data_IF_845942674801
#
_entry.id   IF_845942674801
#
_cell.length_a   1.000
_cell.length_b   1.000
_cell.length_c   1.000
_cell.angle_alpha   90.00
_cell.angle_beta   90.00
_cell.angle_gamma   90.00
#
_symmetry.space_group_name_H-M   'P 1'
#
loop_
_entity.id
_entity.type
_entity.pdbx_description
1 polymer ?
#
# COMPACT_ATOMS: atom_id res chain seq x y z
N UNK A 1 -20.26 0.09 -23.79
CA UNK A 1 -20.08 0.14 -22.57
C UNK A 1 -19.73 1.11 -21.84
N UNK A 2 -21.13 2.06 -20.70
CA UNK A 2 -20.13 3.36 -20.16
C UNK A 2 -18.93 3.25 -19.64
N UNK A 3 -18.14 4.15 -19.50
CA UNK A 3 -17.08 3.99 -19.00
C UNK A 3 -16.95 3.99 -16.88
N UNK A 4 -16.29 3.02 -16.41
CA UNK A 4 -16.68 2.51 -15.47
C UNK A 4 -16.29 4.26 -14.23
N UNK A 5 -16.92 4.68 -13.59
CA UNK A 5 -16.59 6.23 -12.96
C UNK A 5 -16.49 5.95 -11.61
N UNK A 6 -15.53 6.99 -11.16
CA UNK A 6 -14.83 6.69 -9.70
C UNK A 6 -15.03 8.17 -9.05
N UNK A 7 -15.90 8.42 -8.34
CA UNK A 7 -16.73 9.74 -8.14
C UNK A 7 -15.71 10.71 -6.94
N UNK A 8 -14.64 9.77 -6.23
CA UNK A 8 -13.60 10.14 -5.26
C UNK A 8 -12.53 10.59 -6.38
N UNK A 9 -12.13 9.99 -7.44
CA UNK A 9 -10.92 10.51 -8.35
C UNK A 9 -11.38 11.42 -8.89
N UNK A 10 -12.17 11.28 -9.34
CA UNK A 10 -13.42 12.46 -10.52
C UNK A 10 -12.86 13.77 -9.71
N UNK A 11 -13.70 14.05 -8.54
CA UNK A 11 -13.84 15.02 -8.03
C UNK A 11 -12.89 15.74 -7.37
N UNK A 12 -11.45 14.56 -6.72
CA UNK A 12 -10.43 15.42 -6.19
C UNK A 12 -9.15 16.10 -7.55
N UNK A 13 -9.45 15.61 -8.44
CA UNK A 13 -8.64 15.95 -9.66
C UNK A 13 -9.21 17.06 -10.19
N UNK A 14 -10.39 17.66 -10.08
CA UNK A 14 -10.72 18.93 -10.11
C UNK A 14 -10.63 20.27 -9.38
N UNK A 15 -10.18 19.54 -8.15
CA UNK A 15 -9.84 20.41 -6.97
C UNK A 15 -8.42 21.12 -6.96
N UNK A 16 -7.61 19.54 -7.76
CA UNK A 16 -6.07 20.10 -7.58
C UNK A 16 -5.37 20.52 -8.45
N UNK A 17 -6.09 20.39 -9.81
CA UNK A 17 -5.38 20.06 -11.11
C UNK A 17 -4.95 21.13 -11.64
N UNK A 18 -5.47 22.59 -11.55
CA UNK A 18 -4.60 23.85 -11.57
C UNK A 18 -4.01 23.85 -10.81
N UNK A 19 -3.91 23.88 -9.10
CA UNK A 19 -2.74 24.06 -8.42
C UNK A 19 -1.51 23.21 -8.64
N UNK A 20 -1.69 22.05 -9.25
CA UNK A 20 -0.72 20.54 -9.73
C UNK A 20 -0.04 21.43 -10.66
N UNK A 21 -0.85 21.97 -11.73
CA UNK A 21 -0.06 22.71 -12.97
C UNK A 21 0.56 23.68 -12.46
N UNK A 22 0.23 24.88 -11.82
CA UNK A 22 0.76 26.26 -11.25
C UNK A 22 2.46 25.34 -10.42
N UNK A 23 2.16 24.41 -9.18
CA UNK A 23 3.44 23.77 -8.52
C UNK A 23 3.96 23.22 -9.94
N UNK A 24 3.55 22.72 -11.06
CA UNK A 24 4.98 22.18 -11.66
C UNK A 24 5.80 23.16 -12.45
N UNK A 25 4.92 24.31 -12.79
CA UNK A 25 5.39 25.69 -13.47
C UNK A 25 6.24 26.51 -12.01
N UNK A 26 6.75 26.43 -10.74
CA UNK A 26 7.03 27.14 -10.11
C UNK A 26 5.97 28.16 -9.47
N UNK A 27 4.47 28.18 -10.12
CA UNK A 27 4.15 29.17 -9.84
C UNK A 27 3.45 29.09 -8.75
N UNK A 28 2.72 30.37 -7.66
CA UNK A 28 1.76 30.17 -6.61
C UNK A 28 0.51 29.39 -6.83
N UNK A 29 0.69 28.52 -6.00
CA UNK A 29 -0.85 28.06 -6.20
C UNK A 29 -1.61 27.38 -4.70
N UNK A 30 -2.82 27.20 -4.33
CA UNK A 30 -3.36 26.98 -3.42
C UNK A 30 -3.01 25.75 -2.56
N UNK A 31 -2.61 24.80 -3.06
CA UNK A 31 -2.02 23.74 -2.90
C UNK A 31 -1.26 23.64 -1.37
N UNK A 32 0.10 24.89 -2.30
CA UNK A 32 1.35 25.06 -1.30
C UNK A 32 0.83 25.56 -0.19
N UNK A 33 0.05 26.49 -0.40
CA UNK A 33 -0.50 27.35 0.91
C UNK A 33 -0.88 26.85 2.00
N UNK A 34 -1.72 25.60 1.92
CA UNK A 34 -2.37 24.63 2.70
C UNK A 34 -2.07 23.15 3.41
N UNK A 35 -0.75 23.51 3.11
CA UNK A 35 0.14 22.60 3.61
C UNK A 35 1.15 22.83 4.16
N UNK A 36 1.66 21.79 5.20
CA UNK A 36 2.83 21.56 6.03
C UNK A 36 3.79 22.62 5.23
N UNK A 37 5.19 22.74 6.01
CA UNK A 37 6.25 23.78 4.92
C UNK A 37 7.02 21.72 4.64
N UNK A 38 7.47 20.96 5.34
CA UNK A 38 8.10 19.86 4.68
C UNK A 38 6.85 18.93 3.64
N UNK A 39 5.91 19.03 3.63
CA UNK A 39 4.80 18.93 2.45
C UNK A 39 5.62 19.71 1.28
N UNK A 40 5.21 21.09 1.60
CA UNK A 40 5.42 21.64 0.64
C UNK A 40 6.82 21.92 -0.17
N UNK A 41 7.66 21.40 0.68
CA UNK A 41 9.10 21.41 0.35
C UNK A 41 9.47 20.55 -0.39
N UNK A 42 8.51 19.14 -0.09
CA UNK A 42 8.30 17.38 -1.26
C UNK A 42 8.16 17.48 -2.55
N UNK A 43 6.45 18.26 -2.34
CA UNK A 43 5.79 18.66 -3.36
C UNK A 43 7.11 19.57 -4.71
N UNK A 44 7.43 20.52 -4.29
CA UNK A 44 8.39 20.99 -5.32
C UNK A 44 9.56 20.33 -5.30
N UNK A 45 10.43 19.86 -4.83
CA UNK A 45 11.29 18.66 -5.14
C UNK A 45 10.72 18.00 -5.68
N UNK A 46 9.67 16.94 -5.59
CA UNK A 46 8.97 15.51 -6.36
C UNK A 46 8.47 16.27 -7.76
N UNK A 47 8.13 17.50 -7.83
CA UNK A 47 7.04 18.09 -9.32
C UNK A 47 7.76 19.21 -9.80
N UNK A 48 8.33 20.48 -9.04
CA UNK A 48 8.67 21.73 -9.60
C UNK A 48 9.66 21.21 -10.81
N UNK A 49 9.47 22.05 -11.81
CA UNK A 49 9.82 21.85 -13.23
C UNK A 49 11.92 21.78 -13.67
N UNK A 50 11.99 22.85 -12.41
CA UNK A 50 13.45 23.15 -12.31
C UNK A 50 14.43 22.17 -11.36
N UNK A 51 13.60 21.33 -10.66
CA UNK A 51 14.25 20.04 -9.85
C UNK A 51 13.76 18.65 -11.04
N UNK A 52 12.81 18.82 -11.47
CA UNK A 52 12.80 17.73 -12.65
C UNK A 52 13.73 17.43 -13.61
N UNK A 53 14.44 18.40 -14.11
CA UNK A 53 15.33 18.80 -15.62
C UNK A 53 16.93 18.55 -15.01
N UNK A 54 16.78 18.62 -13.74
CA UNK A 54 18.40 18.74 -13.19
C UNK A 54 18.61 17.08 -12.84
N UNK A 55 17.14 15.91 -12.28
CA UNK A 55 16.86 15.01 -11.62
C UNK A 55 17.02 13.77 -13.03
N UNK A 56 18.11 12.69 -12.74
CA UNK A 56 18.19 11.65 -14.03
C UNK A 56 16.70 11.27 -14.12
N UNK A 57 16.13 10.79 -13.30
CA UNK A 57 14.64 10.21 -13.09
C UNK A 57 13.06 10.88 -12.20
N UNK A 58 12.55 10.80 -12.75
CA UNK A 58 11.06 11.69 -11.94
C UNK A 58 9.90 10.64 -12.29
N UNK A 59 8.97 11.14 -11.32
CA UNK A 59 7.75 10.49 -10.93
C UNK A 59 6.85 11.06 -12.50
N UNK A 60 6.45 9.85 -12.67
CA UNK A 60 5.29 9.89 -14.34
C UNK A 60 4.14 10.22 -13.62
N UNK A 61 3.27 10.80 -14.35
CA UNK A 61 2.34 11.38 -14.42
C UNK A 61 1.18 10.67 -13.00
N UNK A 62 0.75 9.34 -13.60
CA UNK A 62 -0.25 8.47 -12.71
C UNK A 62 0.31 8.16 -11.31
N UNK A 63 1.92 8.67 -11.08
CA UNK A 63 2.63 8.36 -9.77
C UNK A 63 2.02 9.62 -9.02
N UNK A 64 2.52 11.04 -9.94
CA UNK A 64 2.20 11.89 -9.44
C UNK A 64 0.80 12.24 -9.01
N UNK A 65 -0.33 12.25 -9.84
CA UNK A 65 -1.38 11.92 -9.76
C UNK A 65 -2.01 11.30 -8.52
N UNK A 66 -1.49 10.03 -8.28
CA UNK A 66 -1.43 9.36 -7.04
C UNK A 66 -0.84 9.77 -5.72
N UNK A 67 0.24 10.40 -5.68
CA UNK A 67 1.06 11.02 -4.54
C UNK A 67 -0.42 12.40 -4.14
N UNK A 68 -0.42 13.74 -5.49
CA UNK A 68 -1.07 14.31 -5.32
C UNK A 68 -2.41 14.20 -4.37
N UNK A 69 -3.49 13.39 -5.38
CA UNK A 69 -4.60 13.08 -4.52
C UNK A 69 -4.53 12.65 -3.11
N UNK A 70 -3.70 11.81 -3.38
CA UNK A 70 -3.54 11.10 -1.37
C UNK A 70 -3.45 12.25 -0.77
N UNK A 71 -2.35 13.30 -0.77
CA UNK A 71 -1.50 14.16 0.40
C UNK A 71 -2.74 15.77 0.02
N UNK A 72 -3.52 15.39 -0.81
CA UNK A 72 -4.77 16.17 -0.88
C UNK A 72 -6.26 16.20 -0.24
N UNK A 73 -6.36 15.15 -0.19
CA UNK A 73 -7.63 14.08 0.38
C UNK A 73 -7.07 14.02 1.81
N UNK A 74 -6.08 14.00 2.42
CA UNK A 74 -5.28 13.69 4.06
C UNK A 74 -4.92 15.15 4.35
N UNK A 75 -3.84 15.78 3.85
CA UNK A 75 -3.61 16.93 4.49
C UNK A 75 -3.98 18.42 4.43
N UNK A 76 -4.82 18.41 2.90
CA UNK A 76 -5.73 19.97 2.40
C UNK A 76 -6.77 19.55 3.12
N UNK A 77 -7.72 18.43 3.06
CA UNK A 77 -9.01 18.61 3.15
C UNK A 77 -9.16 17.80 4.65
N UNK A 78 -8.32 17.02 5.42
CA UNK A 78 -7.97 16.80 6.33
C UNK A 78 -9.41 15.36 6.89
N UNK A 79 -9.05 14.70 5.67
CA UNK A 79 -10.69 13.53 5.85
C UNK A 79 -10.08 13.04 6.78
N UNK A 80 -10.96 12.26 7.79
CA UNK A 80 -11.08 12.11 8.81
C UNK A 80 -11.69 10.09 9.04
N UNK A 81 -12.45 10.17 7.81
CA UNK A 81 -13.16 9.19 7.50
C UNK A 81 -13.36 8.91 5.98
N UNK A 82 -13.57 8.06 5.13
CA UNK A 82 -14.30 7.37 4.18
C UNK A 82 -15.32 8.50 4.01
N UNK A 83 -16.69 8.30 4.70
CA UNK A 83 -17.86 9.00 5.11
C UNK A 83 -17.32 10.48 4.68
N UNK A 84 -16.35 10.90 5.88
CA UNK A 84 -15.73 12.56 6.08
C UNK A 84 -15.35 13.17 4.33
N UNK A 85 -14.42 12.25 3.70
CA UNK A 85 -14.30 12.49 2.36
C UNK A 85 -14.85 12.72 1.32
N UNK A 86 -16.08 11.42 1.28
CA UNK A 86 -17.20 11.52 0.12
C UNK A 86 -18.08 13.19 0.53
N UNK A 87 -18.38 13.63 2.03
CA UNK A 87 -19.16 14.52 2.50
C UNK A 87 -18.48 15.63 1.66
N UNK A 88 -17.49 16.07 1.87
CA UNK A 88 -16.05 16.90 1.53
C UNK A 88 -16.40 16.86 -0.12
N UNK A 89 -16.53 15.84 -0.60
CA UNK A 89 -15.51 16.01 -2.43
C UNK A 89 -16.74 15.46 -3.26
N UNK A 90 -17.84 14.24 -2.52
CA UNK A 90 -18.88 13.60 -3.56
C UNK A 90 -20.10 13.86 -2.81
N UNK A 91 -20.56 15.18 -2.29
CA UNK A 91 -21.86 14.44 -1.42
C UNK A 91 -22.90 14.01 -1.82
N UNK A 92 -23.41 14.60 -3.32
CA UNK A 92 -24.73 14.32 -4.25
C UNK A 92 -24.66 13.06 -4.54
N UNK A 93 -23.33 11.83 -4.99
CA UNK A 93 -22.79 10.71 -5.30
C UNK A 93 -23.34 9.58 -4.40
N UNK A 94 -23.38 10.48 -3.04
CA UNK A 94 -23.80 9.37 -1.65
C UNK A 94 -25.75 9.21 -1.75
N UNK A 95 -26.30 9.62 -2.52
CA UNK A 95 -27.75 9.64 -2.40
C UNK A 95 -28.01 8.45 -3.37
N UNK A 96 -27.38 7.61 -4.27
CA UNK A 96 -26.71 6.27 -5.13
C UNK A 96 -27.27 5.22 -4.47
N UNK A 97 -27.30 4.35 -5.05
CA UNK A 97 -26.70 3.04 -5.04
C UNK A 97 -26.64 2.68 -3.70
N UNK A 98 -26.90 2.89 -2.28
CA UNK A 98 -26.51 2.06 -1.36
C UNK A 98 -25.20 3.14 -0.74
N UNK A 99 -24.54 3.23 -1.50
CA UNK A 99 -23.16 4.07 -1.13
C UNK A 99 -23.44 4.51 0.28
N UNK A 100 -24.23 5.74 0.95
CA UNK A 100 -24.09 6.07 2.09
C UNK A 100 -23.68 4.72 2.90
N UNK A 101 -24.64 3.53 2.83
CA UNK A 101 -24.22 2.68 3.81
C UNK A 101 -23.29 1.50 3.85
N UNK A 102 -22.33 1.64 2.55
CA UNK A 102 -21.16 1.40 2.50
C UNK A 102 -19.74 2.00 3.19
N UNK A 103 -20.10 3.08 2.31
CA UNK A 103 -18.90 4.59 2.99
C UNK A 103 -19.24 4.89 4.98
N UNK A 104 -20.48 4.61 5.64
CA UNK A 104 -20.17 4.91 6.63
C UNK A 104 -19.95 3.67 7.75
N UNK A 105 -20.13 2.21 6.99
CA UNK A 105 -19.60 1.05 7.13
C UNK A 105 -18.19 1.31 8.95
N UNK A 106 -18.46 0.53 9.86
CA UNK A 106 -17.58 1.15 10.93
C UNK A 106 -16.23 0.57 10.53
N UNK A 107 -15.91 -0.55 9.70
CA UNK A 107 -15.02 -0.54 8.71
C UNK A 107 -13.87 0.05 8.30
N UNK A 108 -14.73 1.52 7.63
CA UNK A 108 -14.77 2.82 7.27
C UNK A 108 -14.20 3.96 7.68
N UNK A 109 -14.56 4.01 9.16
CA UNK A 109 -14.76 5.14 10.07
C UNK A 109 -13.03 5.55 10.13
N UNK A 110 -11.82 5.22 9.42
CA UNK A 110 -10.96 6.12 9.02
C UNK A 110 -10.56 6.67 8.32
N UNK A 111 -9.71 7.33 7.56
CA UNK A 111 -9.07 7.90 6.52
C UNK A 111 -8.53 6.89 5.23
N UNK A 112 -9.00 7.06 4.52
CA UNK A 112 -9.26 5.35 3.72
C UNK A 112 -8.88 5.75 2.05
N UNK A 113 -8.03 5.35 1.53
CA UNK A 113 -7.92 5.76 -0.34
C UNK A 113 -7.43 4.96 -0.87
N UNK A 114 -8.08 4.72 -2.34
CA UNK A 114 -7.20 3.51 -2.99
C UNK A 114 -6.47 4.25 -4.47
N UNK A 115 -5.34 4.19 -4.62
CA UNK A 115 -4.83 4.13 -5.78
C UNK A 115 -5.20 3.05 -7.09
N UNK A 116 -5.62 3.33 -8.25
CA UNK A 116 -6.38 1.96 -9.04
C UNK A 116 -4.57 2.79 -10.17
N UNK A 117 -4.42 1.74 -9.85
CA UNK A 117 -2.11 1.82 -11.06
C UNK A 117 -2.04 0.63 -11.40
N UNK A 118 -1.99 0.72 -12.98
CA UNK A 118 -1.91 -1.04 -13.52
C UNK A 118 -0.65 -1.37 -13.28
N UNK A 119 -0.48 -2.45 -12.93
CA UNK A 119 0.89 -3.31 -13.00
C UNK A 119 1.95 -2.78 -13.09
N UNK A 120 2.90 -2.72 -12.75
CA UNK A 120 4.33 -2.23 -13.55
C UNK A 120 4.63 -0.72 -13.59
N UNK A 121 3.35 -0.27 -13.25
CA UNK A 121 3.86 1.48 -13.15
C UNK A 121 4.38 2.32 -11.62
N UNK A 122 4.99 1.04 -11.10
CA UNK A 122 5.54 1.88 -9.87
C UNK A 122 4.43 2.22 -8.39
N UNK A 123 3.69 0.99 -8.27
CA UNK A 123 3.18 1.53 -7.06
C UNK A 123 3.87 1.56 -5.97
N UNK A 124 4.77 0.93 -5.38
CA UNK A 124 5.81 0.82 -4.86
C UNK A 124 6.71 2.47 -4.93
N UNK A 125 6.90 2.97 -5.70
CA UNK A 125 7.60 4.66 -5.83
C UNK A 125 6.48 5.49 -5.02
N UNK A 126 4.75 5.06 -5.13
CA UNK A 126 4.14 6.06 -4.70
C UNK A 126 4.09 5.62 -3.16
N UNK A 127 4.08 4.46 -2.45
CA UNK A 127 4.04 3.78 -1.13
C UNK A 127 5.85 5.05 -0.77
N UNK A 128 6.77 4.30 -0.84
CA UNK A 128 8.15 5.05 -0.79
C UNK A 128 7.63 6.76 -0.63
N UNK A 129 7.21 7.65 -1.33
CA UNK A 129 7.30 8.64 -1.33
C UNK A 129 6.11 9.42 -0.52
N UNK A 130 5.06 8.21 -0.25
CA UNK A 130 3.89 9.24 1.35
C UNK A 130 4.82 8.44 2.49
N UNK A 131 5.69 7.56 2.37
CA UNK A 131 6.37 6.98 3.74
C UNK A 131 6.99 8.01 4.00
N UNK A 132 8.13 8.47 3.38
CA UNK A 132 9.04 9.69 3.86
C UNK A 132 8.32 10.82 3.79
N UNK A 133 7.21 11.38 3.25
CA UNK A 133 6.44 12.31 3.44
C UNK A 133 5.49 12.39 4.80
N UNK A 134 5.14 11.50 5.23
CA UNK A 134 4.68 10.60 6.45
C UNK A 134 5.75 10.90 7.44
N UNK A 135 6.26 9.97 7.64
CA UNK A 135 7.59 10.23 8.33
C UNK A 135 8.05 11.63 8.59
N UNK A 136 8.77 12.38 7.87
CA UNK A 136 9.41 13.78 7.83
C UNK A 136 8.21 14.55 8.69
N UNK A 137 6.94 14.59 7.89
CA UNK A 137 5.96 15.68 8.63
C UNK A 137 6.00 15.16 10.41
N UNK A 138 5.73 14.12 10.37
CA UNK A 138 5.53 13.27 11.95
C UNK A 138 6.59 13.52 12.82
N UNK A 139 7.96 13.74 11.96
CA UNK A 139 9.32 14.19 12.95
C UNK A 139 9.49 15.74 12.95
N UNK A 140 8.42 16.44 11.72
CA UNK A 140 8.76 17.80 12.27
C UNK A 140 7.71 18.42 13.20
N UNK A 141 7.14 17.89 12.98
CA UNK A 141 5.53 18.21 13.58
C UNK A 141 5.31 17.39 14.80
N UNK A 142 5.49 16.80 16.13
CA UNK A 142 5.38 15.32 16.67
C UNK A 142 3.90 15.43 16.28
N UNK A 143 2.99 16.22 17.26
CA UNK A 143 1.89 16.62 17.66
C UNK A 143 0.62 17.07 16.94
N UNK A 144 1.21 17.14 15.87
CA UNK A 144 -0.11 16.64 14.43
C UNK A 144 -0.75 15.58 14.03
N UNK A 145 -1.78 15.05 14.44
CA UNK A 145 -2.11 13.80 14.61
C UNK A 145 -2.21 12.87 13.26
N UNK A 146 -2.69 14.31 12.12
CA UNK A 146 -2.30 13.54 10.35
C UNK A 146 -1.16 12.58 10.27
N UNK A 147 0.14 12.56 10.36
CA UNK A 147 1.32 12.05 10.54
C UNK A 147 1.18 11.31 10.84
N UNK A 148 1.85 9.98 10.58
CA UNK A 148 2.41 8.99 11.66
C UNK A 148 4.06 8.16 11.09
N UNK A 149 5.11 8.15 12.50
CA UNK A 149 6.35 7.14 11.91
C UNK A 149 6.05 5.83 11.91
N UNK A 150 4.73 5.06 12.39
CA UNK A 150 4.17 3.56 12.43
C UNK A 150 3.24 3.44 11.27
N UNK A 151 4.50 2.57 10.26
CA UNK A 151 3.90 1.79 9.25
C UNK A 151 3.54 -0.07 9.16
N UNK A 152 2.44 0.27 8.59
CA UNK A 152 1.95 -1.34 8.61
C UNK A 152 2.07 -1.79 7.10
N UNK A 153 3.09 -2.67 6.20
CA UNK A 153 3.03 -2.79 4.90
C UNK A 153 2.73 -4.43 4.80
N UNK A 154 1.42 -4.82 3.18
CA UNK A 154 1.10 -5.70 3.92
C UNK A 154 0.98 -6.05 2.47
N UNK A 155 1.82 -7.37 2.11
CA UNK A 155 2.06 -7.91 0.86
C UNK A 155 1.19 -9.44 0.61
N UNK A 156 0.76 -9.23 -0.49
CA UNK A 156 -0.20 -10.51 -1.24
C UNK A 156 0.23 -12.26 -1.08
N UNK A 157 1.52 -11.85 -0.81
CA UNK A 157 2.44 -12.92 -1.00
C UNK A 157 3.88 -12.95 -1.07
N UNK A 158 4.52 -13.98 -1.40
CA UNK A 158 6.02 -13.77 -0.90
C UNK A 158 6.87 -13.48 -1.82
N UNK A 159 6.73 -12.80 -3.44
CA UNK A 159 7.13 -12.63 -4.20
C UNK A 159 7.13 -11.17 -3.94
N UNK A 160 5.63 -10.70 -3.20
CA UNK A 160 5.56 -9.11 -3.62
C UNK A 160 6.38 -8.73 -2.06
N UNK A 161 6.14 -9.26 -1.43
CA UNK A 161 7.24 -9.26 0.12
C UNK A 161 8.40 -9.18 -0.45
N UNK A 162 9.59 -10.14 -0.70
CA UNK A 162 10.73 -9.95 -1.06
C UNK A 162 11.16 -8.91 -1.73
N UNK A 163 10.28 -8.53 -2.57
CA UNK A 163 10.05 -7.24 -3.61
C UNK A 163 10.34 -5.91 -2.93
N UNK A 164 9.64 -5.70 -1.73
CA UNK A 164 9.03 -4.80 -0.83
C UNK A 164 10.82 -4.83 0.65
N UNK A 165 10.75 -5.43 0.90
CA UNK A 165 12.54 -6.01 1.65
C UNK A 165 13.13 -5.23 0.85
N UNK A 166 13.04 -5.69 -0.48
CA UNK A 166 14.47 -5.18 -1.32
C UNK A 166 14.29 -3.65 -1.36
N UNK A 167 12.91 -3.05 -1.81
CA UNK A 167 13.15 -1.72 -2.05
C UNK A 167 13.25 -0.93 -0.50
N UNK A 168 13.24 -1.25 0.67
CA UNK A 168 13.47 -0.30 1.65
C UNK A 168 15.07 -1.08 2.41
N UNK A 169 15.23 -2.45 2.33
CA UNK A 169 16.70 -3.02 3.39
C UNK A 169 17.65 -3.48 1.72
N UNK A 170 17.14 -3.34 0.92
CA UNK A 170 18.48 -3.46 -0.73
C UNK A 170 18.26 -5.37 -0.70
N UNK A 171 19.16 -6.05 -1.66
CA UNK A 171 19.35 -6.69 -2.05
C UNK A 171 19.86 -7.61 -1.02
N UNK A 172 19.77 -9.04 -0.74
CA UNK A 172 20.49 -10.13 -0.44
C UNK A 172 21.98 -10.39 -1.46
N UNK A 173 23.62 -10.18 -0.92
CA UNK A 173 24.63 -10.32 -1.59
C UNK A 173 25.16 -11.85 -1.28
N UNK A 174 24.51 -13.09 -1.98
CA UNK A 174 24.92 -14.16 -1.51
C UNK A 174 25.00 -14.94 -0.12
N UNK A 175 24.02 -14.05 0.68
CA UNK A 175 23.89 -14.78 2.12
C UNK A 175 23.15 -14.10 3.24
N UNK A 176 22.95 -13.57 4.09
CA UNK A 176 21.57 -13.46 4.86
C UNK A 176 21.38 -11.68 4.93
N UNK A 177 22.59 -11.11 4.97
CA UNK A 177 22.82 -9.53 4.53
C UNK A 177 22.30 -9.07 4.02
N UNK A 178 21.16 -8.54 4.03
CA UNK A 178 20.77 -7.27 3.21
C UNK A 178 21.74 -6.03 2.77
N UNK A 179 22.16 -5.68 1.56
CA UNK A 179 23.00 -3.95 1.46
C UNK A 179 22.29 -3.00 0.63
N UNK A 180 21.36 -1.87 2.15
CA UNK A 180 20.78 -0.91 2.23
C UNK A 180 20.73 -0.07 1.00
N UNK A 181 22.48 -0.08 0.49
CA UNK A 181 22.71 0.75 -0.56
C UNK A 181 22.21 0.26 -2.19
N UNK A 182 21.68 -1.14 -2.48
CA UNK A 182 20.76 -1.70 -3.74
C UNK A 182 19.28 -1.31 -3.18
N UNK A 183 19.13 -1.03 -2.30
CA UNK A 183 17.64 -0.67 -2.02
C UNK A 183 16.92 0.39 -2.88
N UNK A 184 16.15 0.68 -3.50
CA UNK A 184 15.24 1.59 -4.38
C UNK A 184 15.46 2.61 -3.59
N UNK A 185 14.97 3.00 -2.26
CA UNK A 185 14.75 3.99 -1.83
C UNK A 185 16.56 4.84 -1.94
N UNK A 186 17.60 3.87 -1.85
CA UNK A 186 18.68 4.40 -1.72
C UNK A 186 18.98 5.33 -3.07
N UNK A 187 19.08 3.71 -3.93
CA UNK A 187 19.44 4.10 -5.35
C UNK A 187 18.76 5.10 -6.18
N UNK A 188 17.68 5.67 -5.84
CA UNK A 188 16.98 6.22 -6.34
C UNK A 188 16.61 8.07 -5.10
N UNK A 189 17.80 8.00 -4.13
CA UNK A 189 17.62 9.13 -3.09
C UNK A 189 17.62 10.15 -3.99
N UNK A 190 17.94 10.48 -5.20
CA UNK A 190 17.73 11.97 -5.66
C UNK A 190 16.30 12.46 -5.83
N UNK A 191 15.24 11.46 -6.01
CA UNK A 191 14.35 11.42 -6.35
C UNK A 191 13.44 11.58 -5.23
N UNK A 192 13.40 10.79 -4.13
CA UNK A 192 12.60 10.30 -2.91
C UNK A 192 12.76 11.21 -1.84
N UNK A 193 14.59 11.67 -1.38
CA UNK A 193 14.54 12.20 -0.36
C UNK A 193 15.52 13.67 -0.68
N UNK A 194 15.12 14.59 -0.36
CA UNK A 194 16.07 15.99 -0.50
C UNK A 194 16.83 15.66 0.42
N UNK A 195 18.32 16.66 -0.21
CA UNK A 195 19.88 16.10 0.23
C UNK A 195 19.61 16.24 2.18
N UNK A 196 19.03 16.91 2.26
CA UNK A 196 18.66 17.50 3.96
C UNK A 196 18.40 16.57 4.56
N UNK A 197 17.40 15.74 3.97
CA UNK A 197 16.61 14.54 5.25
C UNK A 197 17.16 13.73 5.01
N UNK A 198 17.87 13.46 4.36
CA UNK A 198 18.87 11.78 3.84
C UNK A 198 19.20 10.99 4.81
N UNK A 199 20.23 11.65 5.58
CA UNK A 199 20.93 11.15 6.74
C UNK A 199 20.06 10.40 8.01
N UNK A 200 18.63 11.80 8.09
CA UNK A 200 17.72 11.02 8.92
C UNK A 200 16.42 10.14 8.79
N UNK A 201 16.23 10.02 7.48
CA UNK A 201 15.64 8.90 6.67
C UNK A 201 16.20 7.71 6.74
N UNK A 202 17.25 7.54 5.87
CA UNK A 202 18.05 6.36 5.71
C UNK A 202 18.54 5.93 6.95
N UNK A 203 19.04 6.61 8.22
CA UNK A 203 19.38 6.30 9.65
C UNK A 203 17.25 5.79 10.46
N UNK A 204 16.20 6.21 10.10
CA UNK A 204 14.68 5.16 10.36
C UNK A 204 15.10 4.01 9.52
N UNK A 205 15.07 4.15 8.55
CA UNK A 205 14.35 2.65 7.84
C UNK A 205 15.29 1.69 7.75
N UNK A 206 17.33 1.75 8.11
CA UNK A 206 18.04 0.98 8.86
C UNK A 206 17.91 0.22 10.12
N UNK A 207 17.26 1.25 10.95
CA UNK A 207 17.18 0.52 12.02
C UNK A 207 15.31 0.32 12.29
N UNK A 208 14.52 0.91 11.66
CA UNK A 208 12.92 0.91 11.73
C UNK A 208 12.74 -0.29 11.69
N UNK A 209 13.29 -1.06 10.41
CA UNK A 209 12.38 -2.57 9.32
C UNK A 209 12.40 -2.91 10.57
N UNK A 210 10.88 -3.69 10.46
CA UNK A 210 10.61 -5.01 11.08
C UNK A 210 9.98 -6.78 10.44
N UNK A 211 10.54 -6.94 10.30
CA UNK A 211 9.65 -8.42 9.18
C UNK A 211 8.74 -8.97 9.93
N UNK A 212 8.33 -9.96 8.63
CA UNK A 212 7.23 -11.03 9.84
C UNK A 212 7.41 -11.85 11.02
N UNK A 213 8.32 -11.83 11.06
CA UNK A 213 8.95 -12.67 12.55
C UNK A 213 9.40 -11.62 13.86
N UNK A 214 9.28 -10.40 13.37
CA UNK A 214 9.79 -9.55 14.34
C UNK A 214 8.87 -8.44 15.15
N UNK A 215 8.05 -8.44 14.49
CA UNK A 215 6.90 -7.37 15.05
C UNK A 215 6.05 -8.20 16.52
N UNK A 216 6.33 -7.14 17.21
CA UNK A 216 6.17 -7.58 18.53
C UNK A 216 7.07 -7.29 19.01
N UNK A 217 8.52 -7.88 18.72
CA UNK A 217 9.39 -8.10 19.20
C UNK A 217 10.58 -7.11 19.40
N UNK A 218 10.90 -6.82 18.18
CA UNK A 218 11.67 -5.50 18.05
C UNK A 218 11.57 -4.24 18.46
N UNK A 219 12.44 -4.19 19.40
CA UNK A 219 12.30 -2.59 19.87
C UNK A 219 12.38 -1.76 18.84
N UNK A 220 12.18 -0.22 18.55
CA UNK A 220 12.24 0.48 17.51
C UNK A 220 11.98 2.03 18.54
N UNK A 221 13.15 2.91 18.50
CA UNK A 221 13.06 4.38 18.88
C UNK A 221 11.89 5.07 18.25
N UNK A 222 12.36 5.29 17.07
CA UNK A 222 11.53 6.78 16.77
C UNK A 222 10.16 6.25 15.54
N UNK A 223 9.64 5.17 15.92
CA UNK A 223 8.62 4.62 15.03
C UNK A 223 8.97 3.11 14.37
N UNK A 224 8.02 2.43 13.78
CA UNK A 224 8.38 0.83 13.26
C UNK A 224 7.90 1.23 11.34
N UNK A 225 8.69 0.10 10.69
CA UNK A 225 8.09 0.01 9.17
C UNK A 225 8.06 -1.42 9.79
N UNK A 226 6.76 -1.99 9.63
CA UNK A 226 6.72 -3.11 10.41
C UNK A 226 5.93 -3.78 8.01
N UNK A 227 6.85 -4.82 7.70
CA UNK A 227 6.59 -5.35 6.23
C UNK A 227 6.04 -7.17 7.12
N UNK A 228 4.87 -7.29 6.45
CA UNK A 228 4.12 -8.34 5.95
C UNK A 228 3.48 -8.99 5.21
N UNK A 229 2.83 -10.44 5.36
CA UNK A 229 1.74 -10.81 4.36
C UNK A 229 0.30 -10.93 5.20
N UNK A 230 -0.70 -10.80 4.41
CA UNK A 230 -1.75 -11.06 5.18
C UNK A 230 -2.27 -11.86 5.89
N UNK A 231 -1.31 -13.43 5.43
CA UNK A 231 -1.38 -14.44 6.02
C UNK A 231 -1.26 -14.51 7.72
N UNK A 232 -0.07 -13.76 7.89
CA UNK A 232 0.06 -13.21 9.27
C UNK A 232 -0.52 -13.44 9.97
N UNK A 233 -1.47 -12.28 9.22
CA UNK A 233 -2.56 -11.13 10.15
C UNK A 233 -3.85 -11.85 10.53
N UNK A 234 -3.98 -13.16 9.23
CA UNK A 234 -5.28 -13.55 9.47
C UNK A 234 -4.93 -14.75 10.35
N UNK A 235 -4.04 -15.12 10.99
CA UNK A 235 -3.57 -16.15 11.94
C UNK A 235 -3.78 -17.50 10.53
N UNK A 236 -3.14 -17.72 9.45
CA UNK A 236 -3.90 -18.93 8.69
C UNK A 236 -2.33 -18.86 8.03
N UNK A 237 -2.19 -20.60 7.74
CA UNK A 237 -0.77 -21.03 7.84
C UNK A 237 -0.35 -20.94 6.24
N UNK A 238 0.22 -20.63 5.68
CA UNK A 238 0.29 -20.74 4.13
C UNK A 238 1.80 -21.33 3.64
N UNK A 239 1.56 -22.74 3.17
CA UNK A 239 2.23 -23.96 3.11
C UNK A 239 3.17 -23.26 2.81
N UNK A 240 3.41 -22.37 1.96
CA UNK A 240 4.70 -21.85 0.80
C UNK A 240 5.50 -20.88 1.48
N UNK A 241 5.19 -20.67 2.74
CA UNK A 241 5.87 -19.60 4.07
C UNK A 241 6.06 -20.77 4.89
N UNK A 242 6.19 -21.90 4.81
CA UNK A 242 6.98 -22.46 5.77
C UNK A 242 8.51 -22.30 5.42
N UNK A 243 9.09 -21.98 6.60
CA UNK A 243 10.42 -21.48 6.62
C UNK A 243 11.02 -23.18 6.54
N UNK A 244 11.37 -23.48 5.55
CA UNK A 244 12.46 -24.76 4.86
C UNK A 244 13.66 -24.02 5.73
N UNK A 245 13.96 -24.09 6.94
CA UNK A 245 15.17 -24.39 7.78
C UNK A 245 16.23 -25.11 6.99
N UNK A 246 15.95 -26.31 6.39
CA UNK A 246 16.41 -27.41 5.55
C UNK A 246 16.92 -26.91 3.95
N UNK A 247 17.80 -25.82 3.82
CA UNK A 247 18.17 -25.51 2.82
C UNK A 247 19.16 -26.85 2.83
N UNK A 248 18.53 -27.67 1.88
CA UNK A 248 19.35 -28.37 0.91
C UNK A 248 20.34 -27.66 0.04
N UNK A 249 21.67 -28.61 -0.42
CA UNK A 249 22.79 -27.74 -0.85
C UNK A 249 21.96 -27.05 -2.54
N UNK A 250 22.85 -26.33 -3.11
CA UNK A 250 22.29 -25.37 -4.90
C UNK A 250 23.20 -26.63 -5.62
N UNK A 251 21.90 -26.89 -6.85
CA UNK A 251 22.92 -27.45 -7.87
C UNK A 251 21.74 -28.41 -8.76
N UNK A 252 20.13 -28.06 -8.93
CA UNK A 252 19.39 -28.72 -10.41
C UNK A 252 18.53 -27.40 -10.72
N UNK A 253 18.66 -27.39 -11.71
CA UNK A 253 18.06 -26.11 -12.20
C UNK A 253 16.28 -26.54 -12.46
N UNK A 254 16.05 -25.42 -12.17
CA UNK A 254 14.40 -25.72 -11.50
C UNK A 254 13.72 -26.14 -12.89
N UNK A 255 12.89 -27.28 -12.78
CA UNK A 255 12.35 -27.88 -14.15
C UNK A 255 10.91 -26.96 -14.07
N UNK A 256 10.64 -26.26 -15.38
CA UNK A 256 9.89 -25.54 -15.79
C UNK A 256 8.12 -26.33 -15.44
N UNK A 257 8.41 -27.84 -15.12
CA UNK A 257 7.37 -28.83 -14.96
C UNK A 257 6.75 -27.96 -13.50
N UNK A 258 7.31 -28.30 -12.93
CA UNK A 258 6.95 -27.57 -10.99
C UNK A 258 5.87 -26.33 -10.93
N UNK A 259 6.37 -25.60 -12.26
CA UNK A 259 5.92 -24.19 -11.63
C UNK A 259 4.23 -24.26 -12.35
N UNK A 260 4.16 -25.58 -13.23
CA UNK A 260 2.92 -25.59 -13.62
C UNK A 260 1.99 -26.77 -12.68
N UNK A 261 2.35 -27.36 -11.30
CA UNK A 261 1.66 -27.88 -10.53
C UNK A 261 1.34 -27.22 -9.46
N UNK A 262 1.59 -26.16 -9.33
CA UNK A 262 0.85 -25.24 -8.52
C UNK A 262 -0.49 -25.36 -8.90
N UNK A 263 -1.02 -25.09 -9.40
CA UNK A 263 -2.45 -25.64 -9.87
C UNK A 263 -3.39 -26.83 -9.64
N UNK A 264 -3.35 -27.37 -9.00
CA UNK A 264 -3.64 -28.28 -8.35
C UNK A 264 -3.55 -28.70 -6.61
N UNK A 265 -5.14 -28.63 -6.22
CA UNK A 265 -5.23 -28.57 -4.67
C UNK A 265 -4.81 -29.83 -4.28
N UNK A 266 -3.82 -29.91 -3.23
CA UNK A 266 -3.61 -30.92 -3.13
C UNK A 266 -4.67 -31.81 -1.90
N UNK A 267 -5.17 -32.82 -1.19
CA UNK A 267 -6.03 -33.71 -1.01
C UNK A 267 -5.77 -33.38 1.13
N UNK A 268 -6.27 -33.11 1.88
CA UNK A 268 -5.68 -33.45 2.79
C UNK A 268 -5.13 -34.42 3.48
N UNK A 269 -3.92 -34.78 3.55
CA UNK A 269 -3.67 -36.26 4.46
C UNK A 269 -3.68 -35.94 6.19
N UNK A 270 -4.55 -37.17 7.17
CA UNK A 270 -4.57 -36.83 7.88
C UNK A 270 -3.02 -37.52 8.43
N UNK A 271 -2.38 -37.19 9.09
CA UNK A 271 -1.62 -36.69 10.52
C UNK A 271 -1.83 -35.98 11.38
N UNK A 272 -2.37 -36.17 12.11
CA UNK A 272 -2.48 -35.34 13.76
C UNK A 272 -1.03 -34.99 14.33
N UNK A 273 -0.67 -34.30 14.21
CA UNK A 273 0.35 -33.54 14.94
C UNK A 273 0.00 -32.19 15.66
N UNK A 274 -0.18 -32.19 16.98
CA UNK A 274 0.45 -30.64 18.17
C UNK A 274 1.69 -30.70 18.02
N UNK A 275 2.33 -30.28 17.49
CA UNK A 275 3.53 -29.49 17.56
C UNK A 275 3.38 -28.67 18.92
N UNK A 276 4.43 -28.10 19.56
CA UNK A 276 4.55 -27.26 20.30
C UNK A 276 5.01 -26.48 19.58
N UNK A 277 5.18 -25.91 18.47
CA UNK A 277 5.82 -24.54 17.20
C UNK A 277 4.46 -24.48 16.89
N UNK A 278 3.56 -25.50 16.65
CA UNK A 278 2.39 -24.77 16.13
C UNK A 278 1.93 -24.01 16.81
N UNK A 279 1.87 -23.86 18.64
CA UNK A 279 0.85 -23.36 19.75
C UNK A 279 2.15 -21.96 19.79
N UNK A 280 3.53 -22.44 19.40
CA UNK A 280 4.15 -21.01 19.93
C UNK A 280 3.91 -20.05 18.81
N UNK A 281 3.49 -20.82 17.61
CA UNK A 281 3.55 -19.59 16.35
C UNK A 281 1.99 -19.09 16.49
N UNK A 282 0.94 -19.90 17.34
CA UNK A 282 0.14 -19.50 17.44
C UNK A 282 -0.14 -17.40 18.84
N UNK A 283 0.93 -18.10 19.53
CA UNK A 283 0.60 -17.17 20.41
C UNK A 283 1.79 -16.05 20.06
N UNK A 284 2.63 -16.43 19.27
CA UNK A 284 3.31 -15.13 18.87
C UNK A 284 2.89 -14.51 17.79
N UNK A 285 1.56 -15.36 16.40
CA UNK A 285 0.91 -14.38 16.26
C UNK A 285 -0.24 -13.42 16.79
N UNK A 286 -0.95 -13.59 18.01
CA UNK A 286 -1.48 -13.09 19.16
C UNK A 286 -0.69 -11.43 19.61
N UNK A 287 0.30 -12.19 19.83
CA UNK A 287 1.49 -11.24 20.30
C UNK A 287 1.85 -9.83 19.34
N UNK A 288 2.07 -10.47 17.75
CA UNK A 288 2.32 -9.46 16.84
C UNK A 288 1.00 -8.75 16.65
N UNK A 289 -0.22 -8.93 16.29
CA UNK A 289 -1.53 -8.47 16.42
C UNK A 289 -1.85 -7.31 17.23
N UNK A 290 -1.92 -8.52 18.47
CA UNK A 290 -1.85 -7.24 19.84
C UNK A 290 -1.29 -6.00 19.76
N UNK A 291 0.24 -6.26 19.19
CA UNK A 291 1.17 -5.02 19.34
C UNK A 291 0.78 -4.24 18.47
N UNK A 292 0.49 -4.61 17.16
CA UNK A 292 0.16 -3.26 16.28
C UNK A 292 -1.64 -2.60 16.74
N UNK A 293 -2.48 -3.45 17.63
CA UNK A 293 -3.60 -3.12 17.58
C UNK A 293 -3.19 -1.57 19.01
N UNK A 294 -2.14 -2.45 19.94
CA UNK A 294 -1.54 -1.14 21.06
C UNK A 294 -0.89 -0.01 20.69
N UNK A 295 -0.79 0.03 19.41
CA UNK A 295 -0.04 1.71 18.47
C UNK A 295 -0.66 2.62 18.56
N UNK A 296 -0.43 3.36 19.15
CA UNK A 296 -1.27 4.70 19.03
C UNK A 296 -1.73 5.68 17.74
N UNK A 297 -1.04 5.09 16.85
CA UNK A 297 -1.37 5.15 15.27
C UNK A 297 -0.82 5.04 14.66
N UNK A 298 -1.20 4.66 13.38
CA UNK A 298 -0.74 3.75 11.88
C UNK A 298 -1.43 3.50 10.78
N UNK A 299 -0.24 4.05 9.96
CA UNK A 299 -0.30 3.87 8.54
C UNK A 299 -0.53 2.41 7.74
N UNK A 300 -1.02 2.14 6.98
CA UNK A 300 -1.13 0.52 6.74
C UNK A 300 -1.69 0.83 4.82
N UNK A 301 -0.23 0.71 4.31
CA UNK A 301 -0.12 0.41 2.70
C UNK A 301 -0.26 -1.53 2.47
N UNK A 302 -1.35 -1.68 1.51
CA UNK A 302 -1.55 -2.50 1.11
C UNK A 302 -1.53 -2.63 -0.33
N UNK A 303 -0.52 -3.96 -0.73
CA UNK A 303 -0.34 -3.83 -2.03
C UNK A 303 -0.75 -4.81 -2.93
N UNK A 304 -1.53 -4.93 -4.02
CA UNK A 304 -2.43 -6.31 -4.35
C UNK A 304 -3.36 -5.54 -3.60
N UNK A 305 -4.63 -4.87 -2.92
CA UNK A 305 -5.08 -4.35 -2.15
C UNK A 305 -6.88 -5.49 -2.84
N UNK A 306 -6.49 -5.76 -4.16
CA UNK A 306 -8.02 -6.56 -4.55
C UNK A 306 -7.77 -7.55 -3.77
N UNK A 307 -6.63 -8.36 -2.88
CA UNK A 307 -6.85 -9.65 -2.27
C UNK A 307 -7.87 -9.16 -0.56
N UNK A 308 -7.65 -8.02 -0.63
CA UNK A 308 -8.23 -7.85 0.77
C UNK A 308 -9.99 -8.20 0.56
N UNK A 309 -10.34 -8.06 -0.04
CA UNK A 309 -12.51 -8.32 -0.31
C UNK A 309 -12.65 -9.62 -1.02
N UNK A 310 -11.64 -10.83 -1.10
CA UNK A 310 -11.60 -11.84 -2.36
C UNK A 310 -12.47 -13.02 -1.29
N UNK A 311 -13.84 -13.10 -1.62
CA UNK A 311 -14.88 -13.48 -1.27
C UNK A 311 -15.00 -15.21 -1.36
N UNK A 312 -14.35 -16.38 -0.87
CA UNK A 312 -14.33 -17.91 -1.22
C UNK A 312 -15.67 -17.97 -1.62
N UNK A 313 -16.45 -18.69 -2.72
CA UNK A 313 -17.57 -18.93 -3.51
C UNK A 313 -18.19 -19.83 -2.53
N UNK A 314 -20.07 -19.45 -2.45
CA UNK A 314 -20.35 -19.99 -2.18
C UNK A 314 -20.92 -20.14 -0.33
N UNK A 315 -20.39 -19.35 0.34
CA UNK A 315 -21.27 -18.68 1.71
C UNK A 315 -21.44 -17.12 1.73
N UNK A 316 -22.38 -16.78 2.52
CA UNK A 316 -22.87 -15.51 2.83
C UNK A 316 -21.66 -14.31 3.24
N UNK A 317 -22.23 -12.87 2.76
CA UNK A 317 -20.90 -12.07 2.60
C UNK A 317 -20.12 -11.99 4.13
N UNK A 318 -19.18 -12.93 4.30
CA UNK A 318 -17.89 -13.44 5.14
C UNK A 318 -17.54 -12.10 5.04
N UNK A 319 -16.37 -11.19 6.05
CA UNK A 319 -15.50 -10.41 5.82
C UNK A 319 -14.47 -10.65 5.84
N UNK A 320 -13.13 -11.02 4.80
CA UNK A 320 -12.11 -11.58 4.48
C UNK A 320 -11.16 -11.87 5.92
N UNK A 321 -10.97 -12.67 5.92
CA UNK A 321 -10.04 -12.94 7.18
C UNK A 321 -8.82 -11.02 7.34
N UNK A 322 -8.47 -10.90 6.48
CA UNK A 322 -7.14 -9.39 5.74
C UNK A 322 -8.03 -8.79 6.47
N UNK A 323 -9.20 -8.37 5.78
CA UNK A 323 -9.96 -7.50 6.35
C UNK A 323 -10.60 -7.16 8.12
N UNK A 324 -10.54 -8.56 8.69
CA UNK A 324 -11.13 -8.44 10.09
C UNK A 324 -9.57 -8.09 10.70
N UNK A 325 -8.84 -8.69 10.17
CA UNK A 325 -6.98 -8.21 11.04
C UNK A 325 -7.12 -6.83 11.16
N UNK A 326 -7.72 -5.93 9.52
CA UNK A 326 -7.50 -4.78 9.70
C UNK A 326 -8.39 -3.99 10.84
N UNK A 327 -9.98 -4.19 10.59
CA UNK A 327 -10.74 -3.73 11.33
C UNK A 327 -10.19 -3.53 13.04
N UNK A 328 -9.83 -5.02 12.87
CA UNK A 328 -9.10 -5.31 14.80
C UNK A 328 -8.18 -4.42 15.02
N UNK A 329 -7.12 -4.08 14.16
CA UNK A 329 -6.30 -3.00 14.75
C UNK A 329 -6.36 -1.29 14.49
N UNK A 330 -7.46 -1.45 13.80
CA UNK A 330 -8.17 0.18 13.40
C UNK A 330 -9.09 0.54 14.68
N UNK A 331 -9.64 -0.51 15.67
CA UNK A 331 -10.37 -0.67 16.59
C UNK A 331 -10.38 0.40 17.79
N UNK A 332 -8.88 0.48 18.26
CA UNK A 332 -8.37 1.11 19.28
C UNK A 332 -7.75 2.63 18.92
N UNK A 333 -7.58 3.17 17.32
CA UNK A 333 -7.42 4.02 16.72
C UNK A 333 -7.99 5.55 16.34
N UNK A 334 -9.22 4.92 15.82
CA UNK A 334 -9.97 6.07 15.10
C UNK A 334 -9.20 6.41 13.47
N UNK A 335 -9.69 7.93 14.31
CA UNK A 335 -8.83 8.92 12.70
C UNK A 335 -7.09 8.61 12.54
N UNK A 336 -6.65 8.21 13.89
CA UNK A 336 -5.07 7.60 13.82
C UNK A 336 -4.75 6.62 12.93
N UNK A 337 -5.55 5.76 12.37
CA UNK A 337 -5.52 4.66 12.20
C UNK A 337 -6.06 4.88 10.28
N UNK A 338 -4.70 5.04 9.34
CA UNK A 338 -4.46 5.71 7.56
C UNK A 338 -4.49 4.08 7.15
N UNK A 339 -5.62 4.14 5.75
CA UNK A 339 -5.48 2.94 5.11
C UNK A 339 -5.19 3.33 4.09
N UNK A 340 -4.14 3.19 3.25
CA UNK A 340 -3.87 3.30 1.74
C UNK A 340 -3.57 1.83 0.83
N UNK A 341 -4.87 1.88 0.35
CA UNK A 341 -4.57 0.46 -0.86
C UNK A 341 -4.16 0.46 -2.10
N UNK A 342 -3.23 0.00 -2.87
CA UNK A 342 -2.70 -0.17 -4.12
C UNK A 342 -3.12 -1.37 -4.64
N UNK A 343 -3.82 -1.24 -5.91
CA UNK A 343 -4.63 -2.13 -6.72
C UNK A 343 -4.54 -1.81 -8.13
N UNK A 344 -4.20 -2.66 -9.24
CA UNK A 344 -4.43 -2.63 -10.50
C UNK A 344 -5.92 -2.94 -10.96
N UNK A 345 -6.63 -3.94 -10.14
CA UNK A 345 -8.14 -4.22 -10.06
C UNK A 345 -8.57 -3.94 -8.84
N UNK A 346 -9.00 -3.03 -8.15
CA UNK A 346 -9.36 -2.58 -7.35
C UNK A 346 -11.09 -2.62 -7.12
N UNK A 347 -11.72 -3.93 -7.64
CA UNK A 347 -13.03 -4.54 -7.37
C UNK A 347 -13.34 -5.85 -6.90
N UNK A 348 -14.63 -5.65 -6.49
CA UNK A 348 -14.35 -7.33 -6.53
C UNK A 348 -15.65 -7.91 -7.39
N UNK A 349 -15.82 -9.32 -7.65
CA UNK A 349 -16.62 -10.34 -8.52
C UNK A 349 -17.47 -10.18 -7.71
N UNK A 350 -19.27 -9.77 -8.52
CA UNK A 350 -20.51 -10.25 -7.70
C UNK A 350 -21.95 -10.75 -8.72
N UNK A 351 -21.72 -11.47 -8.09
CA UNK A 351 -23.04 -12.73 -8.92
C UNK A 351 -22.14 -13.87 -9.64
N UNK A 352 -23.24 -14.62 -10.33
CA UNK A 352 -22.45 -16.15 -10.45
C UNK A 352 -23.34 -16.33 -12.42
N UNK A 353 -22.84 -16.45 -12.82
CA UNK A 353 -22.96 -16.78 -14.35
C UNK A 353 -22.48 -15.38 -15.21
N UNK A 354 -23.97 -15.49 -15.83
CA UNK A 354 -24.85 -14.06 -16.79
C UNK A 354 -24.73 -13.05 -15.46
N UNK A 355 -25.32 -12.86 -14.67
CA UNK A 355 -25.18 -11.87 -13.62
C UNK A 355 -23.54 -11.13 -12.95
N UNK A 356 -22.29 -11.42 -13.74
CA UNK A 356 -21.16 -11.38 -13.28
C UNK A 356 -21.06 -9.30 -13.60
N UNK A 357 -21.13 -8.97 -12.21
CA UNK A 357 -21.03 -7.44 -11.89
C UNK A 357 -19.25 -7.28 -11.21
N UNK A 358 -18.78 -6.26 -11.71
CA UNK A 358 -17.69 -5.77 -10.75
C UNK A 358 -18.33 -4.76 -9.67
N UNK A 359 -18.08 -4.95 -8.20
CA UNK A 359 -18.01 -3.74 -7.36
C UNK A 359 -16.82 -3.03 -7.37
N UNK A 360 -16.36 -2.07 -7.35
CA UNK A 360 -15.48 -1.20 -7.30
C UNK A 360 -15.12 -0.63 -5.87
N UNK A 361 -14.16 -0.47 -5.48
CA UNK A 361 -13.91 -0.25 -3.69
C UNK A 361 -14.30 1.47 -3.83
N UNK A 362 -14.81 2.04 -2.84
CA UNK A 362 -15.74 3.14 -2.72
C UNK A 362 -14.20 4.34 -2.60
N UNK A 363 -13.44 3.90 -2.04
CA UNK A 363 -12.49 4.98 -1.57
C UNK A 363 -11.29 5.08 -2.83
N UNK A 364 -11.58 4.69 -4.04
CA UNK A 364 -10.70 5.33 -5.25
C UNK A 364 -10.67 6.46 -5.29
N UNK A 365 -9.34 6.97 -5.22
CA UNK A 365 -8.91 8.42 -5.20
C UNK A 365 -7.89 8.77 -6.21
N UNK A 366 -7.45 7.58 -6.98
CA UNK A 366 -6.93 7.80 -8.55
C UNK A 366 -7.24 6.88 -9.41
N UNK A 367 -7.33 7.54 -10.45
CA UNK A 367 -7.31 6.35 -11.47
C UNK A 367 -6.76 6.37 -12.91
N UNK A 368 -5.05 5.61 -13.23
CA UNK A 368 -4.34 4.90 -13.69
C UNK A 368 -4.52 4.01 -14.00
N UNK A 369 -5.28 3.55 -15.44
CA UNK A 369 -5.33 2.69 -16.01
C UNK A 369 -4.44 2.05 -16.96
N UNK A 370 -4.52 0.21 -17.11
CA UNK A 370 -3.63 -0.17 -18.41
C UNK A 370 -3.45 0.59 -19.52
N UNK A 371 -4.70 1.00 -19.98
CA UNK A 371 -4.40 1.65 -21.72
C UNK A 371 -3.92 3.21 -21.83
N UNK A 372 -4.34 3.72 -20.41
CA UNK A 372 -3.51 5.07 -20.11
C UNK A 372 -1.68 4.95 -20.13
N UNK A 373 -1.14 3.46 -19.67
CA UNK A 373 -0.12 3.05 -18.91
C UNK A 373 0.59 2.87 -20.18
N UNK A 374 -0.07 2.20 -21.46
CA UNK A 374 -0.04 1.72 -22.38
C UNK A 374 0.47 2.68 -23.37
N UNK A 375 -0.31 3.59 -22.99
CA UNK A 375 -0.82 4.65 -24.47
C UNK A 375 0.63 5.81 -23.98
N UNK A 376 1.66 6.07 -22.69
CA UNK A 376 2.50 6.67 -22.20
C UNK A 376 3.81 5.79 -22.41
N UNK A 377 3.54 4.55 -22.89
CA UNK A 377 4.81 3.49 -22.88
C UNK A 377 5.57 3.24 -21.89
N UNK A 378 4.88 3.46 -20.85
CA UNK A 378 5.15 2.64 -19.31
C UNK A 378 5.15 1.10 -19.30
N UNK A 379 4.49 0.48 -19.68
CA UNK A 379 3.85 -0.76 -19.87
C UNK A 379 4.32 -1.12 -21.21
N UNK A 380 5.21 -2.55 -21.48
CA UNK A 380 5.80 -2.79 -22.65
C UNK A 380 4.30 -3.61 -23.43
N UNK A 381 3.94 -3.07 -24.36
CA UNK A 381 2.37 -4.10 -24.96
C UNK A 381 2.70 -5.37 -25.09
N UNK A 382 1.51 -6.20 -24.69
CA UNK A 382 1.73 -7.16 -24.65
C UNK A 382 1.29 -8.06 -26.47
N UNK A 383 2.92 -8.37 -27.13
CA UNK A 383 2.55 -8.53 -28.64
C UNK A 383 1.38 -10.06 -28.43
N UNK A 384 0.30 -9.74 -28.43
CA UNK A 384 -0.95 -10.93 -28.53
C UNK A 384 0.09 -11.75 -30.28
N UNK A 385 0.74 -12.84 -29.52
CA UNK A 385 1.19 -13.77 -30.33
C UNK A 385 -0.06 -14.77 -31.06
N UNK A 386 -0.41 -14.39 -32.13
CA UNK A 386 -1.59 -15.02 -33.21
C UNK A 386 -1.08 -16.27 -33.28
N UNK A 387 -1.05 -17.45 -32.59
CA UNK A 387 -0.88 -18.63 -33.35
C UNK A 387 -2.18 -18.98 -33.98
#
# INVERSE_FOLDING_TARGET
>A
MLPDRFPLAENLTLRYIDDAHALRAGAPNALIDNVTPITAELLRWWFQQDYCDVRPLNFHDGQRDAILAIIYAHEVLGSTSLLDLYQKVALDEMLEGGLLGEVSHARNAHPKYAAKMATGTGKTWVLNALLVWQYLNRMANPGDERFTSNFLIVAPGLIVYDRLLDSFQGKRNGGEQRNFETSDIYSQRELFVPDTYRQQVFGFLQSSIVTKSDIGNKVTGSGTVAITNWHLLAGVEDPLFLDDEDTEAPGQEIDARAAAASFIPLTPGTSTGNSLDVLDRRFRRGEALQWLVDLPDLLVFNDEAHHIHTLKKGQESSEVEWQKSLSEIASTKGHHFVQIDFSATPYNESGTGKNRGKKFFPHIVVDFDLKEAMGKGLVKALALDKR
#
